data_IF_446845571202
#
_entry.id   IF_446845571202
#
_cell.length_a   1.000
_cell.length_b   1.000
_cell.length_c   1.000
_cell.angle_alpha   90.00
_cell.angle_beta   90.00
_cell.angle_gamma   90.00
#
_symmetry.space_group_name_H-M   'P 1'
#
loop_
_entity.id
_entity.type
_entity.pdbx_description
1 polymer ?
#
# COMPACT_ATOMS: atom_id res chain seq x y z
N UNK A 1 -16.38 -8.81 -11.21
CA UNK A 1 -15.39 -10.12 -11.48
C UNK A 1 -15.68 -9.73 -13.16
N UNK A 2 -16.94 -8.84 -13.45
CA UNK A 2 -17.25 -8.34 -15.27
C UNK A 2 -15.94 -7.09 -15.39
N UNK A 3 -15.70 -6.32 -14.55
CA UNK A 3 -15.16 -5.19 -14.46
C UNK A 3 -13.23 -6.01 -15.28
N UNK A 4 -13.12 -6.73 -13.79
CA UNK A 4 -11.86 -7.27 -13.98
C UNK A 4 -11.66 -8.01 -15.63
N UNK A 5 -12.75 -8.83 -15.68
CA UNK A 5 -12.45 -9.26 -16.59
C UNK A 5 -12.61 -8.49 -18.34
N UNK A 6 -13.16 -7.35 -18.13
CA UNK A 6 -13.33 -6.04 -19.51
C UNK A 6 -11.36 -5.17 -19.40
N UNK A 7 -11.05 -5.02 -18.16
CA UNK A 7 -10.51 -4.06 -17.93
C UNK A 7 -8.72 -4.83 -17.04
N UNK A 8 -9.00 -5.96 -16.50
CA UNK A 8 -8.02 -6.42 -15.72
C UNK A 8 -6.87 -6.65 -16.79
N UNK A 9 -5.69 -6.05 -16.38
CA UNK A 9 -4.35 -6.30 -17.45
C UNK A 9 -3.97 -8.10 -16.53
N UNK A 10 -3.48 -8.78 -17.78
CA UNK A 10 -2.69 -9.78 -17.64
C UNK A 10 -2.35 -10.37 -16.53
N UNK A 11 -2.10 -11.55 -15.54
CA UNK A 11 -1.52 -11.19 -13.98
C UNK A 11 0.34 -11.49 -14.51
N UNK A 12 0.93 -11.99 -15.25
CA UNK A 12 2.62 -11.47 -15.76
C UNK A 12 2.64 -10.19 -15.68
N UNK A 13 2.07 -9.50 -16.68
CA UNK A 13 2.14 -8.02 -17.12
C UNK A 13 2.10 -7.63 -15.43
N UNK A 14 0.93 -7.59 -14.93
CA UNK A 14 1.21 -7.10 -13.24
C UNK A 14 2.25 -7.66 -12.44
N UNK A 15 2.27 -8.46 -12.54
CA UNK A 15 3.85 -8.67 -11.66
C UNK A 15 4.62 -8.53 -11.71
N UNK A 16 5.49 -8.38 -13.28
CA UNK A 16 6.50 -8.10 -13.96
C UNK A 16 6.31 -6.59 -13.66
N UNK A 17 5.46 -5.49 -13.66
CA UNK A 17 5.66 -3.88 -13.42
C UNK A 17 5.51 -3.67 -12.28
N UNK A 18 5.15 -4.88 -11.26
CA UNK A 18 5.54 -4.90 -9.83
C UNK A 18 6.64 -4.79 -9.49
N UNK A 19 7.13 -6.06 -10.17
CA UNK A 19 8.93 -6.23 -10.04
C UNK A 19 9.88 -5.18 -10.38
N UNK A 20 9.65 -4.39 -11.51
CA UNK A 20 10.21 -3.58 -12.17
C UNK A 20 10.36 -1.81 -11.73
N UNK A 21 9.05 -2.39 -10.98
CA UNK A 21 9.23 -0.15 -9.86
C UNK A 21 9.68 -0.54 -8.58
N UNK A 22 9.40 -1.87 -8.44
CA UNK A 22 9.44 -1.92 -6.78
C UNK A 22 10.78 -2.86 -6.27
N UNK A 23 11.81 -2.97 -7.60
CA UNK A 23 12.70 -4.14 -7.61
C UNK A 23 13.86 -3.39 -6.39
N UNK A 24 14.17 -4.57 -5.48
CA UNK A 24 14.96 -4.39 -4.17
C UNK A 24 14.42 -3.99 -3.38
N UNK A 25 13.21 -2.91 -3.10
CA UNK A 25 13.01 -1.93 -2.40
C UNK A 25 11.97 -2.78 -1.48
N UNK A 26 12.32 -2.20 0.11
CA UNK A 26 10.97 -2.86 1.27
C UNK A 26 9.97 -1.56 1.04
N UNK A 27 8.86 -2.05 0.79
CA UNK A 27 7.13 -0.90 0.92
C UNK A 27 6.39 -1.64 2.50
N UNK A 28 5.60 -0.92 2.35
CA UNK A 28 4.83 -0.81 3.50
C UNK A 28 2.78 -0.90 3.39
N UNK A 29 2.98 -1.52 4.35
CA UNK A 29 1.30 -1.52 3.82
C UNK A 29 0.40 -1.37 5.22
N UNK A 30 -0.18 -0.80 5.61
CA UNK A 30 -1.23 -0.43 6.60
C UNK A 30 -2.55 -1.46 6.90
N UNK A 31 -2.88 -2.21 5.40
CA UNK A 31 -3.66 -3.88 5.74
C UNK A 31 -2.76 -4.82 4.97
N UNK A 32 -1.75 -5.00 5.77
CA UNK A 32 -0.81 -6.21 5.60
C UNK A 32 -1.35 -7.28 5.13
N UNK A 33 -2.30 -7.70 6.20
CA UNK A 33 -2.52 -8.83 6.92
C UNK A 33 -3.56 -9.24 5.57
N UNK A 34 -4.19 -8.71 4.83
CA UNK A 34 -4.57 -8.62 3.67
C UNK A 34 -3.82 -8.20 2.15
N UNK A 35 -2.92 -7.41 2.16
CA UNK A 35 -2.08 -7.01 1.02
C UNK A 35 -1.17 -8.30 0.61
N UNK A 36 -0.65 -8.91 1.54
CA UNK A 36 0.47 -9.74 1.51
C UNK A 36 0.03 -11.35 0.66
N UNK A 37 -0.95 -12.01 1.54
CA UNK A 37 -1.76 -13.09 0.97
C UNK A 37 -2.06 -12.86 -0.29
N UNK A 38 -2.92 -11.65 -1.09
CA UNK A 38 -3.15 -11.86 -2.50
C UNK A 38 -2.06 -11.39 -3.13
N UNK A 39 -0.92 -10.50 -2.99
CA UNK A 39 0.34 -10.42 -3.60
C UNK A 39 1.11 -12.18 -4.12
N UNK A 40 1.21 -12.92 -2.67
CA UNK A 40 1.76 -14.30 -2.77
C UNK A 40 0.72 -14.58 -3.75
N UNK A 41 -0.45 -14.82 -3.68
CA UNK A 41 -1.78 -15.45 -4.66
C UNK A 41 -1.03 -15.33 -6.17
N UNK A 42 -0.50 -13.63 -6.35
CA UNK A 42 -0.74 -13.14 -7.69
C UNK A 42 0.85 -13.66 -8.43
N UNK A 43 1.86 -13.88 -7.42
CA UNK A 43 3.29 -14.25 -7.69
C UNK A 43 3.23 -15.65 -7.92
N UNK A 44 2.38 -16.52 -7.25
CA UNK A 44 2.25 -18.28 -7.04
C UNK A 44 1.50 -18.39 -8.40
N UNK A 45 0.45 -17.69 -9.25
CA UNK A 45 -0.43 -18.10 -10.30
C UNK A 45 0.62 -17.53 -11.47
N UNK A 46 1.55 -16.68 -11.42
CA UNK A 46 2.20 -16.42 -12.50
C UNK A 46 3.78 -17.27 -12.65
N UNK A 47 4.31 -18.05 -11.17
CA UNK A 47 5.16 -18.77 -11.10
C UNK A 47 6.37 -17.82 -11.75
N UNK A 48 6.51 -16.47 -10.79
CA UNK A 48 7.54 -15.70 -10.76
C UNK A 48 7.90 -15.20 -9.02
N UNK A 49 9.02 -15.14 -8.87
CA UNK A 49 8.99 -14.95 -7.42
C UNK A 49 8.89 -12.94 -7.53
N UNK A 50 8.57 -12.53 -6.01
CA UNK A 50 8.85 -10.97 -5.86
C UNK A 50 10.52 -11.01 -5.47
N UNK A 51 10.49 -9.68 -6.40
CA UNK A 51 11.60 -8.66 -6.37
C UNK A 51 12.02 -7.48 -5.16
N UNK A 52 10.75 -7.87 -4.52
CA UNK A 52 10.60 -6.45 -3.45
C UNK A 52 9.88 -7.09 -1.89
N UNK A 53 10.34 -6.73 -1.02
CA UNK A 53 9.46 -6.93 0.21
C UNK A 53 8.26 -6.16 1.00
N UNK A 54 7.27 -6.71 1.33
CA UNK A 54 6.00 -5.95 2.16
C UNK A 54 5.80 -6.68 3.64
N UNK A 55 6.02 -5.17 3.97
CA UNK A 55 5.87 -5.38 5.78
C UNK A 55 4.51 -4.60 6.44
N UNK A 56 4.35 -4.60 7.24
CA UNK A 56 3.32 -3.84 8.20
C UNK A 56 4.10 -2.14 8.58
N UNK A 57 3.01 -1.27 8.22
CA UNK A 57 3.54 0.00 8.13
C UNK A 57 3.99 -0.02 9.54
N UNK A 58 3.44 -0.31 10.85
CA UNK A 58 3.75 -0.69 12.37
C UNK A 58 5.20 -0.41 12.36
N UNK A 59 5.82 -1.17 11.51
CA UNK A 59 7.11 -1.56 11.83
C UNK A 59 8.06 -0.04 11.57
N UNK A 60 7.86 0.86 10.69
CA UNK A 60 8.46 2.24 10.92
C UNK A 60 7.64 3.23 11.37
N UNK A 61 6.61 2.96 12.36
CA UNK A 61 5.89 4.04 13.42
C UNK A 61 6.75 4.04 14.91
N UNK A 62 6.97 4.92 15.64
CA UNK A 62 7.22 5.09 17.11
C UNK A 62 5.60 4.37 17.76
N UNK A 63 5.52 4.34 19.29
CA UNK A 63 4.65 4.91 19.40
C UNK A 63 3.86 5.80 19.65
N UNK A 64 4.78 7.33 20.58
CA UNK A 64 4.11 8.41 19.65
C UNK A 64 2.98 8.51 18.87
N UNK A 65 3.77 8.18 17.20
CA UNK A 65 3.05 8.14 16.16
C UNK A 65 1.80 7.05 16.19
N UNK A 66 1.65 6.27 16.64
CA UNK A 66 0.60 5.12 17.12
C UNK A 66 -0.20 5.98 17.60
N UNK A 67 -0.11 7.07 18.38
CA UNK A 67 -1.05 7.33 19.74
C UNK A 67 -1.89 8.76 18.85
N UNK A 68 -1.10 9.12 17.64
CA UNK A 68 -1.50 10.17 16.70
C UNK A 68 -2.41 9.84 15.49
N UNK A 69 -2.40 8.63 15.00
CA UNK A 69 -2.43 8.05 14.07
C UNK A 69 -3.52 8.22 13.94
N UNK A 70 -4.89 7.93 14.32
CA UNK A 70 -5.79 7.70 13.75
C UNK A 70 -6.69 9.00 13.51
N UNK A 71 -6.30 10.01 14.20
CA UNK A 71 -6.79 11.57 14.64
C UNK A 71 -5.70 12.04 13.10
N UNK A 72 -4.95 12.19 12.75
CA UNK A 72 -3.90 12.65 11.64
C UNK A 72 -4.44 12.12 10.22
N UNK A 73 -4.69 10.24 10.16
CA UNK A 73 -5.44 9.63 9.00
C UNK A 73 -6.68 10.34 8.94
N UNK A 74 -7.65 10.43 9.78
CA UNK A 74 -9.00 10.88 9.16
C UNK A 74 -8.87 12.45 8.81
N UNK A 75 -8.33 13.17 9.28
CA UNK A 75 -7.50 14.91 8.79
C UNK A 75 -7.09 14.78 7.33
N UNK A 76 -5.96 13.67 6.81
CA UNK A 76 -5.81 13.49 5.81
C UNK A 76 -6.83 13.04 4.70
N UNK A 77 -7.61 12.06 5.39
CA UNK A 77 -8.50 11.42 4.11
C UNK A 77 -9.48 13.03 3.79
N UNK A 78 -10.21 13.88 5.29
CA UNK A 78 -11.01 14.98 4.88
C UNK A 78 -10.65 15.47 3.87
N UNK A 79 -9.33 15.80 3.86
CA UNK A 79 -8.20 16.96 2.65
C UNK A 79 -8.59 16.10 1.47
N UNK A 80 -8.64 15.12 1.42
CA UNK A 80 -8.68 14.24 0.49
C UNK A 80 -9.65 14.23 -0.37
N UNK A 81 -10.71 14.08 0.00
CA UNK A 81 -12.17 13.43 -0.14
C UNK A 81 -12.69 14.08 -1.19
N UNK A 82 -11.77 14.86 -2.08
CA UNK A 82 -12.35 15.58 -3.82
C UNK A 82 -12.48 14.05 -4.69
N UNK A 83 -11.47 12.99 -4.08
CA UNK A 83 -10.99 11.97 -5.42
C UNK A 83 -11.79 10.49 -5.29
N UNK A 84 -11.78 9.62 -6.26
CA UNK A 84 -12.33 8.68 -6.33
C UNK A 84 -11.63 7.52 -5.35
N UNK A 85 -12.14 6.99 -4.93
CA UNK A 85 -11.44 5.57 -3.91
C UNK A 85 -11.20 4.83 -4.75
N UNK A 86 -9.37 4.85 -4.83
CA UNK A 86 -8.89 3.75 -5.65
C UNK A 86 -7.44 3.82 -4.87
N UNK A 87 -6.81 2.56 -5.11
CA UNK A 87 -5.66 2.11 -4.45
C UNK A 87 -4.78 3.25 -4.01
N UNK A 88 -4.09 3.76 -5.29
CA UNK A 88 -3.27 5.11 -5.39
C UNK A 88 -3.99 5.99 -4.53
N UNK A 89 -4.97 6.26 -4.48
CA UNK A 89 -5.27 7.54 -3.47
C UNK A 89 -4.86 6.87 -2.04
N UNK A 90 -5.74 4.86 -1.84
CA UNK A 90 -5.12 4.97 -0.42
C UNK A 90 -4.08 4.74 -0.22
N UNK A 91 -2.86 4.81 -1.19
CA UNK A 91 -1.88 4.62 -0.85
C UNK A 91 -1.15 5.80 -0.44
N UNK A 92 -1.90 7.26 -1.27
CA UNK A 92 -0.96 8.54 -1.14
C UNK A 92 -1.65 8.66 0.64
N UNK A 93 -2.73 8.71 0.43
CA UNK A 93 -3.15 8.92 2.37
C UNK A 93 -2.48 8.52 3.59
N UNK A 94 -1.95 6.98 3.34
CA UNK A 94 -1.47 6.17 4.19
C UNK A 94 0.05 7.02 3.97
N UNK A 95 0.54 7.52 3.01
CA UNK A 95 2.07 7.90 3.06
C UNK A 95 1.80 9.14 3.61
N UNK A 96 0.76 9.83 3.41
CA UNK A 96 0.60 11.48 4.34
C UNK A 96 0.36 11.19 5.26
N UNK A 97 -0.56 10.73 5.77
CA UNK A 97 -0.44 10.19 7.18
C UNK A 97 0.56 9.90 8.22
N UNK A 98 1.74 9.00 7.65
CA UNK A 98 2.84 8.58 8.37
C UNK A 98 3.80 9.81 8.43
N UNK A 99 3.86 10.97 6.89
CA UNK A 99 4.79 12.01 6.83
C UNK A 99 4.47 12.87 7.92
N UNK A 100 3.03 13.15 7.95
CA UNK A 100 2.46 13.90 8.54
C UNK A 100 2.77 13.47 10.69
N UNK A 101 2.31 12.75 10.44
CA UNK A 101 2.57 12.04 12.17
C UNK A 101 3.75 11.57 12.68
N UNK A 102 4.66 11.36 12.02
CA UNK A 102 6.18 11.52 11.93
C UNK A 102 6.65 13.16 12.09
N UNK A 103 6.39 13.94 11.48
CA UNK A 103 6.78 15.40 11.81
C UNK A 103 6.10 16.02 13.09
N UNK A 104 4.90 15.14 13.87
CA UNK A 104 4.28 15.93 14.97
C UNK A 104 4.74 15.55 16.15
N UNK A 105 5.54 14.04 16.13
CA UNK A 105 6.18 13.20 17.25
C UNK A 105 7.62 13.13 17.45
N UNK A 106 8.44 14.12 16.42
CA UNK A 106 9.81 14.37 16.69
C UNK A 106 10.25 14.96 17.86
#
# INVERSE_FOLDING_TARGET
RRDLEQRGGEPMEVALELNRRLNGKQIYSDGWVVDHPWLMTLFFAVNIEPAFQLSPIELIMTENQMEIWDDVHREVIICSEQQRHRASVDAWVIQQTWIKSHYMTQ
#
